data_IF_595825442987
#
_entry.id   IF_595825442987
#
_cell.length_a   1.000
_cell.length_b   1.000
_cell.length_c   1.000
_cell.angle_alpha   90.00
_cell.angle_beta   90.00
_cell.angle_gamma   90.00
#
_symmetry.space_group_name_H-M   'P 1'
#
loop_
_entity.id
_entity.type
_entity.pdbx_description
1 polymer ?
#
# COMPACT_ATOMS: atom_id res chain seq x y z
N UNK A 1 39.04 12.68 26.44
CA UNK A 1 39.41 12.21 25.71
C UNK A 1 39.85 10.27 26.00
N UNK A 2 38.97 9.80 26.86
CA UNK A 2 39.03 8.76 27.70
C UNK A 2 37.70 7.68 26.53
N UNK A 3 36.51 8.58 26.33
CA UNK A 3 34.87 8.02 25.73
C UNK A 3 35.63 7.73 24.22
N UNK A 4 36.40 8.41 23.60
CA UNK A 4 36.45 7.94 21.71
C UNK A 4 37.53 6.38 21.95
N UNK A 5 38.67 6.48 22.51
CA UNK A 5 38.98 5.17 22.80
C UNK A 5 38.31 3.75 22.65
N UNK A 6 37.47 4.21 23.97
CA UNK A 6 36.15 2.94 23.97
C UNK A 6 35.42 2.62 23.36
N UNK A 7 34.63 3.66 22.67
CA UNK A 7 34.30 3.21 21.37
C UNK A 7 34.80 2.77 20.02
N UNK A 8 36.21 3.12 19.92
CA UNK A 8 36.72 2.34 18.55
C UNK A 8 36.95 0.61 19.54
N UNK A 9 37.46 0.69 20.25
CA UNK A 9 36.93 -0.56 20.89
C UNK A 9 35.57 -1.77 20.75
N UNK A 10 34.94 -1.20 20.86
CA UNK A 10 33.58 -1.49 21.04
C UNK A 10 33.03 -2.31 19.36
N UNK A 11 33.46 -0.62 18.42
CA UNK A 11 33.47 -1.04 16.98
C UNK A 11 34.14 -2.03 16.46
N UNK A 12 35.30 -2.16 16.89
CA UNK A 12 36.16 -3.24 16.27
C UNK A 12 35.55 -4.83 16.68
N UNK A 13 34.85 -4.73 18.14
CA UNK A 13 34.50 -6.06 18.75
C UNK A 13 33.14 -6.72 18.12
N UNK A 14 32.20 -5.42 17.80
CA UNK A 14 31.00 -5.72 17.38
C UNK A 14 31.26 -6.00 15.42
N UNK A 15 32.19 -5.30 14.92
CA UNK A 15 32.22 -6.17 13.34
C UNK A 15 32.88 -7.96 13.05
N UNK A 16 33.05 -7.95 14.40
CA UNK A 16 33.82 -9.07 14.75
C UNK A 16 32.70 -10.22 15.09
N UNK A 17 31.22 -9.66 15.60
CA UNK A 17 30.52 -10.47 16.31
C UNK A 17 29.10 -10.23 14.94
N UNK A 18 29.46 -9.54 14.18
CA UNK A 18 28.01 -9.79 12.89
C UNK A 18 28.30 -10.29 12.08
N UNK A 19 28.93 -11.81 12.04
CA UNK A 19 28.87 -12.67 11.55
C UNK A 19 28.12 -13.68 11.94
N UNK A 20 27.89 -13.84 13.10
CA UNK A 20 26.98 -15.16 13.72
C UNK A 20 25.47 -15.15 14.37
N UNK A 21 25.20 -13.95 14.57
CA UNK A 21 23.53 -14.21 14.98
C UNK A 21 22.81 -12.62 14.56
N UNK A 22 22.30 -12.74 13.13
CA UNK A 22 21.32 -11.73 12.88
C UNK A 22 20.05 -11.61 12.90
N UNK A 23 19.53 -11.89 14.20
CA UNK A 23 17.98 -12.17 15.00
C UNK A 23 18.11 -11.71 16.04
N UNK A 24 18.62 -10.34 16.22
CA UNK A 24 18.17 -9.19 17.68
C UNK A 24 18.04 -8.16 17.61
N UNK A 25 17.17 -7.69 16.91
CA UNK A 25 16.62 -6.30 17.02
C UNK A 25 16.12 -5.67 17.70
N UNK A 26 16.20 -5.12 19.12
CA UNK A 26 15.59 -4.24 19.90
C UNK A 26 15.18 -2.99 19.13
N UNK A 27 13.99 -3.28 18.54
CA UNK A 27 12.69 -1.87 18.83
C UNK A 27 12.05 -2.52 19.33
N UNK A 28 11.23 -1.54 20.04
CA UNK A 28 9.93 -1.86 20.56
C UNK A 28 8.70 -2.30 19.62
N UNK A 29 8.66 -3.64 19.14
CA UNK A 29 7.59 -4.04 17.68
C UNK A 29 6.17 -3.16 18.32
N UNK A 30 5.76 -2.35 17.97
CA UNK A 30 4.58 -1.13 17.28
C UNK A 30 4.01 -2.48 16.64
N UNK A 31 3.08 -3.35 17.03
CA UNK A 31 1.99 -4.49 16.23
C UNK A 31 1.44 -3.25 15.82
N UNK A 32 1.61 -2.89 14.36
CA UNK A 32 1.04 -2.02 13.32
C UNK A 32 -0.44 -2.91 13.49
N UNK A 33 -1.34 -2.80 14.60
CA UNK A 33 -3.24 -2.98 14.18
C UNK A 33 -3.25 -2.08 13.42
N UNK A 34 -3.40 -2.79 11.94
CA UNK A 34 -3.79 -1.95 10.78
C UNK A 34 -5.23 -2.19 10.95
N UNK A 35 -6.06 -2.01 12.07
CA UNK A 35 -7.22 -1.21 11.75
C UNK A 35 -7.38 -0.12 12.01
N UNK A 36 -6.09 0.78 11.45
CA UNK A 36 -6.22 2.31 11.00
C UNK A 36 -7.64 2.29 10.14
N UNK A 37 -9.04 2.02 10.41
CA UNK A 37 -10.47 3.05 9.94
C UNK A 37 -9.96 4.45 9.85
N UNK A 38 -8.88 4.49 9.50
CA UNK A 38 -8.95 6.10 8.61
C UNK A 38 -8.98 6.26 7.13
N UNK A 39 -9.69 5.18 6.68
CA UNK A 39 -10.31 5.05 5.25
C UNK A 39 -11.46 5.99 5.52
N UNK A 40 -11.24 6.99 4.53
CA UNK A 40 -12.49 7.89 3.95
C UNK A 40 -13.41 7.01 4.27
N UNK A 41 -14.81 7.46 4.46
CA UNK A 41 -15.75 6.55 4.30
C UNK A 41 -16.48 6.37 2.86
N UNK A 42 -16.68 5.24 2.78
CA UNK A 42 -16.81 4.26 1.64
C UNK A 42 -18.54 4.44 1.36
N UNK A 43 -18.71 6.02 1.02
CA UNK A 43 -20.03 5.73 0.77
C UNK A 43 -20.23 5.88 -0.66
N UNK A 44 -21.42 4.76 -0.72
CA UNK A 44 -22.02 5.11 -2.04
C UNK A 44 -22.18 5.91 -3.14
N UNK A 45 -21.88 7.49 -2.40
CA UNK A 45 -21.18 8.56 -3.15
C UNK A 45 -20.30 8.11 -3.92
N UNK A 46 -18.99 8.31 -2.85
CA UNK A 46 -17.68 8.08 -3.50
C UNK A 46 -17.68 6.89 -4.94
N UNK A 47 -18.25 5.94 -4.74
CA UNK A 47 -18.48 5.40 -5.80
C UNK A 47 -18.89 5.52 -7.11
N UNK A 48 -19.84 6.68 -7.25
CA UNK A 48 -20.68 7.14 -7.95
C UNK A 48 -19.88 8.19 -8.79
N UNK A 49 -18.49 9.12 -7.42
CA UNK A 49 -18.11 9.93 -7.92
C UNK A 49 -16.81 9.94 -9.03
N UNK A 50 -16.79 8.45 -8.26
CA UNK A 50 -15.21 8.10 -9.61
C UNK A 50 -15.63 7.12 -10.93
N UNK A 51 -17.26 7.37 -11.31
CA UNK A 51 -18.15 6.82 -12.44
C UNK A 51 -17.77 5.19 -12.28
N UNK A 52 -17.76 4.69 -11.67
CA UNK A 52 -18.23 2.96 -11.28
C UNK A 52 -19.72 2.61 -11.73
N UNK A 53 -20.14 1.78 -12.80
CA UNK A 53 -21.41 1.69 -13.03
C UNK A 53 -22.08 0.54 -12.67
N UNK A 54 -21.12 -0.31 -12.17
CA UNK A 54 -21.68 -1.54 -12.07
C UNK A 54 -22.19 -2.22 -10.20
N UNK A 55 -21.94 -3.33 -9.81
CA UNK A 55 -22.62 -3.92 -8.32
C UNK A 55 -21.79 -2.80 -7.57
N UNK A 56 -22.33 -2.00 -6.87
CA UNK A 56 -21.65 -1.83 -5.56
C UNK A 56 -21.27 -2.82 -4.77
N UNK A 57 -20.14 -3.12 -4.47
CA UNK A 57 -19.44 -4.27 -3.39
C UNK A 57 -19.09 -3.29 -2.39
N UNK A 58 -19.13 -3.23 -1.33
CA UNK A 58 -18.45 -2.26 -0.39
C UNK A 58 -17.52 -2.90 0.15
N UNK A 59 -16.92 -3.97 0.37
CA UNK A 59 -15.68 -5.10 0.67
C UNK A 59 -14.89 -4.71 -0.86
N UNK A 60 -15.29 -5.38 -1.50
CA UNK A 60 -14.22 -4.98 -3.12
C UNK A 60 -13.71 -3.90 -3.40
N UNK A 61 -14.49 -2.63 -3.24
CA UNK A 61 -14.44 -1.21 -3.32
C UNK A 61 -13.61 -0.59 -1.95
N UNK A 62 -13.42 -1.53 -0.97
CA UNK A 62 -12.72 -0.92 0.56
C UNK A 62 -11.03 -1.79 -0.25
N UNK A 63 -10.95 -3.10 -1.07
CA UNK A 63 -9.82 -3.54 -1.01
C UNK A 63 -9.31 -3.13 -2.30
N UNK A 64 -9.64 -2.50 -3.27
CA UNK A 64 -8.75 -1.36 -4.35
C UNK A 64 -8.58 0.24 -3.33
N UNK A 65 -9.61 0.53 -2.69
CA UNK A 65 -9.00 1.75 -2.28
C UNK A 65 -7.81 1.80 -0.99
N UNK A 66 -7.74 0.85 -0.58
CA UNK A 66 -6.56 0.76 0.04
C UNK A 66 -5.11 0.20 -0.90
N UNK A 67 -5.02 -0.22 -1.78
CA UNK A 67 -3.56 -0.19 -3.25
C UNK A 67 -3.58 1.19 -3.25
N UNK A 68 -4.73 1.72 -3.27
CA UNK A 68 -4.55 3.52 -3.77
C UNK A 68 -4.23 4.17 -2.51
N UNK A 69 -4.36 4.37 -1.33
CA UNK A 69 -3.70 4.47 -0.05
C UNK A 69 -2.30 3.79 0.09
N UNK A 70 -2.03 2.43 -0.34
CA UNK A 70 -0.77 2.13 0.44
C UNK A 70 0.17 2.82 -0.67
N UNK A 71 -0.19 3.27 -1.53
CA UNK A 71 0.98 3.75 -3.06
C UNK A 71 1.03 5.11 -3.18
N UNK A 72 -0.06 5.44 -2.30
CA UNK A 72 0.04 7.06 -1.44
C UNK A 72 1.01 7.06 -0.72
N UNK A 73 1.00 5.94 0.45
CA UNK A 73 1.99 6.08 1.20
C UNK A 73 3.36 5.98 1.18
N UNK A 74 3.74 5.50 -0.31
CA UNK A 74 5.08 4.98 -0.39
C UNK A 74 5.27 6.35 -1.02
N UNK A 75 4.41 6.95 -1.82
CA UNK A 75 5.27 8.16 -2.83
C UNK A 75 5.03 9.64 -2.06
N UNK A 76 3.91 9.78 -0.75
CA UNK A 76 3.28 10.83 0.04
C UNK A 76 3.15 11.90 -0.51
N UNK A 77 2.55 11.60 -2.06
CA UNK A 77 1.91 12.64 -2.78
C UNK A 77 0.64 12.34 -3.00
N UNK A 78 -0.29 13.59 -2.37
CA UNK A 78 -1.86 13.25 -2.41
C UNK A 78 -2.62 12.88 -3.95
N UNK A 79 -1.83 13.69 -4.73
CA UNK A 79 -2.48 13.39 -6.04
C UNK A 79 -2.47 11.85 -6.35
N UNK A 80 -1.58 11.24 -5.86
CA UNK A 80 -1.74 9.82 -5.93
C UNK A 80 -2.90 8.99 -6.23
N UNK A 81 -3.24 9.64 -4.65
CA UNK A 81 -4.46 8.58 -3.93
C UNK A 81 -5.72 8.62 -4.86
N UNK A 82 -5.93 10.18 -5.29
CA UNK A 82 -7.29 10.52 -6.08
C UNK A 82 -7.34 9.76 -7.60
N UNK A 83 -5.57 10.06 -8.02
CA UNK A 83 -5.57 9.58 -9.46
C UNK A 83 -5.85 8.02 -9.87
N UNK A 84 -4.95 7.57 -8.88
CA UNK A 84 -5.35 5.92 -8.75
C UNK A 84 -6.86 5.48 -8.28
N UNK A 85 -7.54 5.73 -8.05
CA UNK A 85 -9.27 5.72 -7.62
C UNK A 85 -9.89 6.27 -9.30
N UNK A 86 -9.58 7.15 -9.81
CA UNK A 86 -9.95 7.99 -11.20
C UNK A 86 -10.89 6.29 -11.93
N UNK A 87 -11.67 6.93 -12.63
CA UNK A 87 -12.16 6.31 -13.76
C UNK A 87 -12.33 5.16 -13.31
N UNK A 88 -13.07 4.46 -11.89
CA UNK A 88 -13.34 3.24 -11.39
C UNK A 88 -12.01 2.33 -11.53
N UNK A 89 -10.70 2.89 -10.76
CA UNK A 89 -10.01 2.41 -10.84
C UNK A 89 -8.80 1.75 -11.92
N UNK A 90 -9.27 2.06 -13.34
CA UNK A 90 -8.94 1.97 -14.53
C UNK A 90 -7.96 2.53 -15.64
N UNK A 91 -7.17 3.85 -14.33
CA UNK A 91 -6.29 4.47 -14.74
C UNK A 91 -4.97 3.48 -14.49
N UNK A 92 -3.94 4.80 -15.69
CA UNK A 92 -2.76 4.22 -15.13
C UNK A 92 -1.77 4.30 -14.15
N UNK A 93 -2.43 5.21 -12.96
CA UNK A 93 -1.75 5.19 -12.09
C UNK A 93 -2.13 3.91 -11.04
N UNK A 94 -3.73 3.04 -10.93
CA UNK A 94 -3.54 2.48 -10.25
C UNK A 94 -2.80 0.79 -10.88
N UNK A 95 -2.52 1.00 -12.33
CA UNK A 95 -1.48 -0.33 -12.90
C UNK A 95 -0.18 -0.15 -12.48
N UNK A 96 0.33 1.23 -12.33
CA UNK A 96 1.89 1.59 -11.46
C UNK A 96 1.50 1.23 -10.25
N UNK A 97 0.54 1.45 -9.32
CA UNK A 97 0.88 1.31 -8.32
C UNK A 97 1.06 -0.15 -7.95
N UNK A 98 -0.25 -1.24 -8.77
CA UNK A 98 0.12 -2.33 -8.25
C UNK A 98 1.57 -3.13 -8.39
N UNK A 99 1.96 -2.95 -10.16
CA UNK A 99 3.77 -2.83 -9.73
C UNK A 99 4.48 -2.54 -9.06
N UNK A 100 4.40 -1.12 -8.78
CA UNK A 100 5.27 -0.96 -7.46
C UNK A 100 5.06 -1.48 -6.50
N UNK A 101 3.86 -1.78 -5.83
CA UNK A 101 3.26 -2.40 -4.67
C UNK A 101 3.55 -4.27 -4.77
N UNK A 102 4.08 -4.57 -5.44
CA UNK A 102 4.40 -6.07 -6.45
C UNK A 102 3.21 -6.65 -5.86
N UNK A 103 1.89 -6.23 -6.35
CA UNK A 103 0.45 -6.76 -6.67
C UNK A 103 0.09 -7.45 -7.90
N UNK A 104 1.19 -7.64 -8.40
CA UNK A 104 1.36 -8.51 -9.84
C UNK A 104 0.65 -9.96 -10.07
N UNK A 105 1.15 -10.49 -9.27
CA UNK A 105 0.60 -11.80 -8.92
C UNK A 105 -1.25 -12.41 -8.51
N UNK A 106 -1.34 -10.92 -8.26
CA UNK A 106 -2.88 -11.19 -7.66
C UNK A 106 -3.86 -10.24 -8.95
N UNK A 107 -2.88 -9.91 -9.71
CA UNK A 107 -3.74 -8.92 -10.43
C UNK A 107 -4.61 -9.58 -11.29
N UNK A 108 -4.95 -10.63 -11.50
CA UNK A 108 -6.10 -10.71 -12.44
C UNK A 108 -7.14 -11.12 -11.77
N UNK A 109 -7.33 -11.60 -10.09
CA UNK A 109 -8.25 -11.30 -9.06
C UNK A 109 -8.36 -10.25 -8.78
N UNK A 110 -7.57 -8.75 -9.29
CA UNK A 110 -7.68 -7.28 -8.49
C UNK A 110 -8.65 -7.30 -10.03
N UNK A 111 -8.18 -7.69 -11.53
CA UNK A 111 -8.96 -6.70 -12.24
C UNK A 111 -10.54 -7.78 -12.26
N UNK A 112 -10.83 -8.87 -12.02
CA UNK A 112 -12.06 -9.27 -11.92
C UNK A 112 -12.92 -8.26 -10.85
N UNK A 113 -12.32 -8.25 -9.64
CA UNK A 113 -12.70 -7.16 -8.61
C UNK A 113 -13.03 -5.74 -9.11
N UNK A 114 -12.55 -5.39 -10.27
CA UNK A 114 -12.48 -4.23 -11.17
C UNK A 114 -13.97 -4.31 -12.20
N UNK A 115 -13.89 -5.48 -12.53
CA UNK A 115 -14.78 -5.89 -13.87
C UNK A 115 -16.11 -5.47 -12.85
N UNK A 116 -16.16 -6.29 -12.00
CA UNK A 116 -17.83 -6.31 -11.07
C UNK A 116 -18.19 -5.20 -10.77
N UNK A 117 -17.26 -4.20 -10.44
CA UNK A 117 -17.67 -2.58 -9.92
C UNK A 117 -17.42 -1.37 -10.82
N UNK A 118 -17.21 -1.48 -12.06
CA UNK A 118 -16.92 -0.99 -13.15
C UNK A 118 -18.25 -1.63 -14.03
N UNK A 119 -18.58 -2.02 -13.57
CA UNK A 119 -20.04 -2.93 -14.91
C UNK A 119 -19.77 -2.75 -16.47
N UNK A 120 -20.40 -3.83 -17.05
CA UNK A 120 -19.74 -3.38 -18.13
C UNK A 120 -20.23 -2.60 -19.51
N UNK A 121 -19.48 -1.88 -19.81
CA UNK A 121 -19.45 -1.21 -20.58
C UNK A 121 -18.45 -1.18 -21.16
N UNK A 122 -18.49 -2.27 -22.54
CA UNK A 122 -17.72 -2.84 -23.38
C UNK A 122 -17.41 -2.04 -24.35
N UNK A 123 -17.15 -0.78 -24.38
CA UNK A 123 -17.51 0.88 -25.48
C UNK A 123 -16.23 1.49 -25.19
N UNK A 124 -14.98 1.06 -25.29
CA UNK A 124 -13.66 1.73 -26.21
C UNK A 124 -13.21 0.75 -26.99
#
# INVERSE_FOLDING_TARGET
>A
MLQCRLTLLVLIIMTVTMLVLDQIQCSPVNTRNNNQIAGHPLSKRSFFDIQCKGVYDKSIFARLDRICEDCYDLFRAPQIHTLCRKDCFTSDYFKGCLEVLRLTDESDSIQADIMQLHGVDPGL
#
